data_IF_970204337980
#
_entry.id   IF_970204337980
#
_cell.length_a   1.000
_cell.length_b   1.000
_cell.length_c   1.000
_cell.angle_alpha   90.00
_cell.angle_beta   90.00
_cell.angle_gamma   90.00
#
_symmetry.space_group_name_H-M   'P 1'
#
loop_
_entity.id
_entity.type
_entity.pdbx_description
1 polymer ?
#
# COMPACT_ATOMS: atom_id res chain seq x y z
N UNK A 1 -6.06 -1.01 23.19
CA UNK A 1 -6.12 -0.63 21.93
C UNK A 1 -5.55 0.71 21.65
N UNK A 2 -4.32 0.64 20.55
CA UNK A 2 -3.54 1.74 20.11
C UNK A 2 -5.22 3.03 19.14
N UNK A 3 -5.09 3.07 19.13
CA UNK A 3 -6.09 4.17 18.05
C UNK A 3 -5.61 4.09 16.60
N UNK A 4 -6.89 4.16 15.72
CA UNK A 4 -6.24 3.60 14.04
C UNK A 4 -5.53 4.83 13.44
N UNK A 5 -4.68 4.78 12.70
CA UNK A 5 -4.09 5.75 11.73
C UNK A 5 -4.88 6.19 11.03
N UNK A 6 -4.44 7.14 10.58
CA UNK A 6 -4.89 8.15 9.05
C UNK A 6 -4.38 8.08 8.30
N UNK A 7 -4.54 7.68 7.12
CA UNK A 7 -4.00 7.26 5.68
C UNK A 7 -4.44 8.52 4.44
N UNK A 8 -3.71 9.01 3.85
CA UNK A 8 -4.21 9.47 2.67
C UNK A 8 -3.48 8.97 1.57
N UNK A 9 -4.65 8.44 0.75
CA UNK A 9 -3.54 8.00 -0.50
C UNK A 9 -3.78 8.81 -1.92
N UNK A 10 -3.11 9.39 -2.49
CA UNK A 10 -2.72 10.15 -3.35
C UNK A 10 -2.75 9.21 -4.85
N UNK A 11 -4.61 9.51 -5.78
CA UNK A 11 -4.76 8.84 -6.71
C UNK A 11 -4.29 9.96 -7.69
N UNK A 12 -3.40 10.79 -7.71
CA UNK A 12 -3.63 12.05 -8.52
C UNK A 12 -3.23 11.51 -9.78
N UNK A 13 -3.67 12.29 -11.21
CA UNK A 13 -3.13 12.00 -12.42
C UNK A 13 -1.51 12.71 -12.79
N UNK A 14 -1.23 13.50 -11.94
CA UNK A 14 0.27 14.15 -11.55
C UNK A 14 1.12 14.36 -10.46
N UNK A 15 1.67 14.68 -10.46
CA UNK A 15 2.78 14.63 -9.19
C UNK A 15 2.62 16.30 -8.54
N UNK A 16 2.13 17.72 -9.02
CA UNK A 16 1.95 18.38 -8.86
C UNK A 16 0.51 18.56 -8.11
N UNK A 17 -0.34 18.50 -8.31
CA UNK A 17 -1.37 18.47 -7.21
C UNK A 17 -1.32 17.04 -6.33
N UNK A 18 -0.82 16.33 -6.21
CA UNK A 18 -0.37 15.27 -5.31
C UNK A 18 0.48 15.93 -4.46
N UNK A 19 1.69 16.81 -4.25
CA UNK A 19 2.51 17.63 -3.67
C UNK A 19 1.32 18.93 -2.87
N UNK A 20 0.27 19.71 -3.89
CA UNK A 20 -0.32 20.53 -3.39
C UNK A 20 -1.37 20.22 -2.30
N UNK A 21 -1.74 18.58 -2.21
CA UNK A 21 -2.47 18.17 -1.47
C UNK A 21 -2.19 18.20 -0.08
N UNK A 22 -0.71 16.93 -0.41
CA UNK A 22 0.16 17.06 0.90
C UNK A 22 0.63 17.97 1.95
N UNK A 23 0.93 19.30 0.69
CA UNK A 23 1.09 20.47 1.77
C UNK A 23 0.39 20.69 2.53
N UNK A 24 -1.11 20.89 2.36
CA UNK A 24 -2.18 21.30 2.78
C UNK A 24 -2.35 20.03 4.10
N UNK A 25 -2.52 18.57 3.70
CA UNK A 25 -3.18 17.45 5.07
C UNK A 25 -2.11 16.83 5.53
N UNK A 26 -0.86 16.88 5.23
CA UNK A 26 -0.04 16.39 5.79
C UNK A 26 0.67 16.32 7.61
N UNK A 27 0.28 17.24 7.75
CA UNK A 27 -0.07 17.63 9.52
C UNK A 27 -1.20 16.81 9.89
N UNK A 28 -1.88 16.47 9.18
CA UNK A 28 -3.33 15.93 10.21
C UNK A 28 -3.30 14.40 9.56
N UNK A 29 -2.71 14.16 8.71
CA UNK A 29 -2.34 12.34 8.90
C UNK A 29 -1.10 11.56 9.14
N UNK A 30 -1.25 10.52 9.39
CA UNK A 30 0.01 10.25 9.75
C UNK A 30 0.68 8.96 8.93
N UNK A 31 -0.20 8.35 7.67
CA UNK A 31 1.13 7.39 6.70
C UNK A 31 -0.02 8.68 5.40
N UNK A 32 1.08 9.10 4.55
CA UNK A 32 1.14 9.17 3.09
C UNK A 32 1.24 8.16 2.26
N UNK A 33 0.28 7.84 1.02
CA UNK A 33 0.49 6.99 0.20
C UNK A 33 0.50 7.35 -1.07
N UNK A 34 1.65 7.15 -1.80
CA UNK A 34 1.47 7.33 -3.44
C UNK A 34 0.54 6.55 -4.44
N UNK A 35 -0.01 6.56 -4.42
CA UNK A 35 -1.16 5.90 -5.15
C UNK A 35 -1.06 4.77 -6.17
N UNK A 36 -2.00 4.19 -6.59
CA UNK A 36 -1.54 3.21 -7.64
C UNK A 36 -1.56 4.40 -9.38
N UNK A 37 -3.12 5.34 -8.76
CA UNK A 37 -2.70 6.10 -10.35
C UNK A 37 -1.48 7.03 -10.42
N UNK A 38 -1.01 7.52 -9.34
CA UNK A 38 -0.04 8.44 -9.18
C UNK A 38 1.12 7.65 -9.66
N UNK A 39 1.59 6.30 -8.92
CA UNK A 39 2.82 5.54 -9.41
C UNK A 39 2.75 5.23 -10.70
N UNK A 40 1.94 4.95 -12.09
CA UNK A 40 1.86 4.63 -12.51
C UNK A 40 1.90 5.65 -14.05
N UNK A 41 1.71 7.38 -13.34
CA UNK A 41 1.99 8.72 -14.34
C UNK A 41 3.57 8.70 -13.64
N UNK A 42 3.93 9.11 -13.13
CA UNK A 42 5.29 9.32 -12.44
C UNK A 42 6.01 8.48 -12.40
N UNK A 43 5.89 7.18 -12.38
CA UNK A 43 6.58 6.57 -11.72
C UNK A 43 7.15 5.90 -10.14
N UNK A 44 8.80 5.97 -10.41
CA UNK A 44 9.74 6.12 -8.58
C UNK A 44 9.51 6.90 -8.66
N UNK A 45 9.13 8.10 -9.40
CA UNK A 45 9.60 9.91 -8.86
C UNK A 45 8.95 10.21 -7.87
N UNK A 46 7.28 9.72 -8.00
CA UNK A 46 6.08 10.34 -6.76
C UNK A 46 6.66 10.14 -5.41
N UNK A 47 7.07 8.61 -5.41
CA UNK A 47 7.89 8.05 -4.05
C UNK A 47 8.97 8.90 -3.43
N UNK A 48 9.80 9.17 -4.32
CA UNK A 48 10.98 10.29 -3.71
C UNK A 48 10.71 11.85 -3.59
N UNK A 49 9.87 12.10 -4.48
CA UNK A 49 8.85 13.16 -4.07
C UNK A 49 8.36 13.62 -2.72
N UNK A 50 7.74 12.54 -2.32
CA UNK A 50 6.66 12.12 -1.17
C UNK A 50 7.76 12.32 -0.25
N UNK A 51 8.94 11.50 0.22
CA UNK A 51 9.67 11.53 0.97
C UNK A 51 10.47 12.78 1.23
N UNK A 52 10.70 13.28 0.26
CA UNK A 52 11.81 14.75 0.44
C UNK A 52 10.52 15.79 0.97
N UNK A 53 9.28 15.57 1.03
CA UNK A 53 8.36 15.96 1.50
C UNK A 53 7.71 15.98 2.46
N UNK A 54 8.08 14.77 2.91
CA UNK A 54 7.13 14.48 4.45
C UNK A 54 8.44 13.42 5.06
N UNK A 55 9.38 13.87 4.98
CA UNK A 55 10.99 13.10 5.45
C UNK A 55 10.44 12.35 6.69
N UNK A 56 9.50 12.85 7.92
CA UNK A 56 9.14 11.45 9.18
C UNK A 56 7.94 11.20 8.88
N UNK A 57 7.36 11.12 7.75
CA UNK A 57 5.71 10.37 7.73
C UNK A 57 6.06 9.03 7.54
N UNK A 58 5.01 8.02 7.98
CA UNK A 58 4.78 6.40 7.15
C UNK A 58 4.75 6.43 5.82
N UNK A 59 5.68 6.40 4.65
CA UNK A 59 5.22 6.25 3.28
C UNK A 59 4.51 5.08 2.64
N UNK A 60 3.76 4.73 2.13
CA UNK A 60 3.32 3.50 1.17
C UNK A 60 3.37 4.32 -0.26
N UNK A 61 3.69 2.84 -1.03
CA UNK A 61 4.01 2.81 -2.39
C UNK A 61 3.00 1.68 -2.92
N UNK A 62 1.78 2.11 -3.13
CA UNK A 62 1.07 1.41 -4.20
C UNK A 62 1.03 1.01 -5.17
N UNK A 63 1.72 0.31 -5.24
CA UNK A 63 2.08 -0.36 -6.62
C UNK A 63 1.16 -1.82 -7.01
N UNK A 64 0.52 -2.09 -6.08
CA UNK A 64 -0.02 -3.36 -6.34
C UNK A 64 0.62 -4.20 -6.89
N UNK A 65 1.87 -4.96 -6.29
CA UNK A 65 3.15 -5.85 -7.21
C UNK A 65 2.36 -7.28 -7.75
N UNK A 66 2.13 -7.35 -8.39
CA UNK A 66 1.67 -9.05 -9.18
C UNK A 66 3.33 -9.94 -9.11
N UNK A 67 4.19 -9.72 -9.35
CA UNK A 67 5.38 -10.45 -9.33
C UNK A 67 6.05 -9.64 -9.77
N UNK A 68 7.90 -10.28 -9.61
CA UNK A 68 9.41 -9.16 -9.20
C UNK A 68 9.50 -8.64 -8.08
N UNK A 69 8.58 -9.48 -6.91
CA UNK A 69 8.51 -9.22 -6.07
C UNK A 69 10.17 -8.80 -4.90
N UNK A 70 10.76 -8.60 -5.50
CA UNK A 70 12.01 -8.69 -4.42
C UNK A 70 13.01 -6.93 -5.41
N UNK A 71 12.85 -7.60 -6.84
CA UNK A 71 12.86 -6.15 -7.20
C UNK A 71 12.50 -5.02 -7.09
N UNK A 72 10.82 -5.38 -7.09
CA UNK A 72 10.27 -4.05 -6.83
C UNK A 72 10.51 -3.80 -5.07
N UNK A 73 10.63 -4.55 -4.67
CA UNK A 73 10.37 -4.07 -3.06
C UNK A 73 11.83 -3.32 -2.79
N UNK A 74 12.90 -3.75 -3.45
CA UNK A 74 14.38 -2.95 -3.51
C UNK A 74 14.11 -1.80 -3.99
N UNK A 75 13.51 -1.73 -4.88
CA UNK A 75 13.41 0.17 -5.53
C UNK A 75 12.35 1.03 -4.93
N UNK A 76 11.49 0.27 -4.45
CA UNK A 76 10.39 0.85 -3.45
C UNK A 76 11.23 1.74 -2.19
N UNK A 77 11.41 0.77 -1.63
CA UNK A 77 12.21 0.98 -0.37
C UNK A 77 13.21 1.78 -0.18
N UNK A 78 14.57 1.64 -1.52
CA UNK A 78 15.26 2.52 -1.73
C UNK A 78 14.87 3.99 -2.02
N UNK A 79 13.95 4.23 -2.85
CA UNK A 79 12.80 5.15 -3.17
C UNK A 79 12.76 6.00 -1.60
N UNK A 80 12.52 5.70 -0.41
CA UNK A 80 12.15 5.89 0.53
C UNK A 80 11.14 5.50 1.10
N UNK A 81 10.14 4.71 0.56
CA UNK A 81 9.16 3.98 1.17
C UNK A 81 8.84 3.52 2.26
N UNK A 82 8.53 3.45 3.43
CA UNK A 82 8.15 2.93 4.83
C UNK A 82 7.38 1.26 4.37
N UNK A 83 6.34 1.35 3.46
CA UNK A 83 5.15 0.12 3.33
C UNK A 83 4.97 -0.21 1.62
N UNK A 84 4.82 -1.33 0.87
CA UNK A 84 4.84 -1.61 -0.12
C UNK A 84 3.34 -2.40 -0.64
N UNK A 85 2.77 -2.28 -1.20
CA UNK A 85 1.76 -2.97 -1.52
C UNK A 85 1.73 -4.09 -2.29
N UNK A 86 1.97 -5.80 -2.64
CA UNK A 86 1.18 -6.51 -3.10
C UNK A 86 -0.27 -7.02 -3.50
N UNK A 87 -0.30 -7.29 -4.81
CA UNK A 87 -1.96 -7.37 -5.08
C UNK A 87 -1.90 -8.85 -4.45
N UNK A 88 -3.19 -9.40 -3.82
CA UNK A 88 -3.29 -10.90 -3.27
C UNK A 88 -3.56 -11.88 -4.32
N UNK A 89 -3.35 -11.76 -5.60
CA UNK A 89 -3.35 -12.38 -6.76
C UNK A 89 -2.42 -12.58 -6.98
N UNK A 90 -0.59 -12.10 -6.84
CA UNK A 90 0.74 -12.48 -6.43
C UNK A 90 0.34 -14.07 -6.20
N UNK A 91 1.74 -14.47 -6.74
CA UNK A 91 2.40 -16.28 -6.50
C UNK A 91 3.12 -15.73 -4.92
N UNK A 92 2.76 -16.77 -4.19
CA UNK A 92 3.40 -16.77 -2.71
C UNK A 92 4.46 -16.75 -2.49
N UNK A 93 5.24 -17.27 -3.76
CA UNK A 93 6.85 -17.24 -3.93
C UNK A 93 7.13 -15.40 -4.17
N UNK A 94 6.26 -15.22 -4.70
CA UNK A 94 6.46 -12.97 -4.99
C UNK A 94 6.53 -12.76 -3.68
N UNK A 95 4.83 -12.80 -2.87
CA UNK A 95 5.02 -12.33 -1.46
C UNK A 95 6.10 -12.82 -0.80
N UNK A 96 6.59 -13.92 -0.50
CA UNK A 96 7.74 -14.04 0.08
C UNK A 96 9.21 -13.39 -0.09
N UNK A 97 9.58 -13.29 -1.40
CA UNK A 97 10.85 -12.19 -1.99
C UNK A 97 10.80 -11.00 -1.37
N UNK A 98 9.28 -10.29 -1.70
CA UNK A 98 8.87 -9.11 -1.94
C UNK A 98 8.87 -8.79 0.23
N UNK A 99 8.40 -9.77 0.33
CA UNK A 99 8.48 -9.69 2.15
C UNK A 99 10.12 -9.40 2.61
N UNK A 100 10.51 -10.63 2.46
CA UNK A 100 12.03 -10.54 2.70
C UNK A 100 13.10 -9.13 2.60
N UNK A 101 12.70 -8.68 1.28
CA UNK A 101 13.45 -7.81 0.59
C UNK A 101 13.07 -6.30 1.99
N UNK A 102 11.67 -6.65 2.27
CA UNK A 102 10.99 -5.18 2.89
C UNK A 102 11.39 -5.52 4.20
N UNK A 103 12.03 -6.65 4.87
CA UNK A 103 12.44 -6.77 5.99
C UNK A 103 13.94 -6.73 6.41
N UNK A 104 14.58 -7.07 5.02
CA UNK A 104 15.74 -6.32 4.78
C UNK A 104 16.17 -4.90 5.03
N UNK A 105 15.16 -3.77 4.34
CA UNK A 105 14.72 -2.63 3.85
C UNK A 105 14.37 -1.85 5.60
N UNK A 106 13.81 -2.26 6.13
CA UNK A 106 13.21 -2.35 7.55
C UNK A 106 11.91 -1.62 7.04
N UNK A 107 11.28 -2.07 6.43
CA UNK A 107 10.27 -2.15 5.57
C UNK A 107 9.13 -2.96 6.02
N UNK A 108 8.08 -3.28 5.20
CA UNK A 108 6.89 -4.13 5.41
C UNK A 108 6.47 -3.97 4.20
N UNK A 109 5.47 -5.20 4.13
CA UNK A 109 4.57 -5.53 2.31
C UNK A 109 2.87 -5.33 3.35
N UNK A 110 1.77 -5.07 2.41
CA UNK A 110 0.47 -4.85 2.92
C UNK A 110 0.26 -5.69 1.41
N UNK A 111 -1.03 -6.85 2.14
CA UNK A 111 -1.61 -7.49 1.00
C UNK A 111 -3.06 -6.49 0.56
N UNK A 112 -3.23 -6.49 -0.60
CA UNK A 112 -3.82 -5.66 -1.32
C UNK A 112 -5.11 -7.04 -1.51
N UNK A 113 -6.43 -6.26 -1.10
CA UNK A 113 -7.32 -7.55 -0.97
C UNK A 113 -8.20 -6.90 -2.47
N UNK A 114 -8.21 -7.84 -3.41
CA UNK A 114 -9.21 -8.05 -4.65
C UNK A 114 -9.58 -9.19 -5.10
N UNK A 115 -10.91 -9.03 -5.76
CA UNK A 115 -11.70 -10.19 -5.78
C UNK A 115 -11.50 -11.69 -5.14
N UNK A 116 -11.32 -13.04 -5.44
CA UNK A 116 -11.51 -14.26 -4.54
C UNK A 116 -10.78 -14.97 -4.17
N UNK A 117 -9.81 -14.04 -2.82
CA UNK A 117 -9.23 -14.36 -2.18
C UNK A 117 -9.68 -15.10 -1.10
N UNK A 118 -8.94 -16.20 -0.13
CA UNK A 118 -9.65 -17.13 0.68
C UNK A 118 -8.64 -16.71 2.13
N UNK A 119 -9.34 -17.21 2.95
CA UNK A 119 -8.71 -17.23 4.90
C UNK A 119 -7.61 -18.13 4.80
N UNK A 120 -7.75 -19.17 3.73
CA UNK A 120 -6.23 -20.20 3.40
C UNK A 120 -5.04 -19.28 2.77
N UNK A 121 -5.56 -18.14 1.44
CA UNK A 121 -4.76 -17.44 1.19
C UNK A 121 -3.90 -16.48 2.24
N UNK A 122 -4.52 -16.31 3.43
CA UNK A 122 -3.93 -15.11 4.20
C UNK A 122 -3.68 -15.89 5.50
N UNK A 123 -3.87 -17.11 6.00
CA UNK A 123 -2.92 -18.00 6.60
C UNK A 123 -1.55 -18.23 6.18
N UNK A 124 -1.15 -18.47 4.94
CA UNK A 124 -0.37 -18.37 3.81
C UNK A 124 0.37 -17.35 3.96
N UNK A 125 -0.12 -16.22 3.71
CA UNK A 125 0.68 -14.89 4.10
C UNK A 125 1.23 -14.42 5.42
N UNK A 126 -0.16 -14.67 6.37
CA UNK A 126 0.12 -14.63 7.72
C UNK A 126 1.78 -15.68 8.38
N UNK A 127 2.02 -17.03 7.84
CA UNK A 127 2.77 -17.82 8.01
C UNK A 127 4.12 -17.29 7.51
N UNK A 128 3.99 -16.70 6.63
CA UNK A 128 5.66 -16.42 5.91
C UNK A 128 5.60 -15.25 6.87
N UNK A 129 5.15 -14.28 7.14
CA UNK A 129 5.38 -13.30 7.98
C UNK A 129 4.82 -11.71 7.99
N UNK A 130 3.90 -11.87 6.79
CA UNK A 130 2.83 -10.68 6.76
C UNK A 130 2.23 -10.15 7.87
N UNK A 131 1.94 -9.14 8.09
CA UNK A 131 0.69 -8.67 9.36
C UNK A 131 0.01 -7.59 8.70
N UNK A 132 0.00 -7.40 7.58
CA UNK A 132 -0.72 -6.00 7.11
C UNK A 132 -1.47 -6.54 5.95
N UNK A 133 -2.70 -6.23 5.29
CA UNK A 133 -3.52 -6.23 4.34
C UNK A 133 -4.96 -5.05 4.29
N UNK A 134 -4.63 -4.60 2.72
CA UNK A 134 -5.46 -3.55 2.85
C UNK A 134 -7.56 -4.33 2.27
N UNK A 135 -8.41 -3.68 3.18
CA UNK A 135 -9.24 -4.15 2.57
C UNK A 135 -10.10 -3.26 2.15
N UNK A 136 -10.64 -3.29 0.55
CA UNK A 136 -11.57 -2.73 -0.44
C UNK A 136 -12.65 -2.74 -0.39
N UNK A 137 -13.24 -1.94 -0.13
CA UNK A 137 -14.45 -1.41 -1.46
C UNK A 137 -14.06 -0.93 -2.53
N UNK A 138 -14.01 -1.92 -3.35
CA UNK A 138 -13.55 -1.26 -4.82
C UNK A 138 -14.57 0.06 -5.85
N UNK A 139 -13.61 0.65 -6.00
CA UNK A 139 -13.78 1.79 -6.43
C UNK A 139 -15.34 1.64 -6.93
N UNK A 140 -15.02 0.90 -8.35
CA UNK A 140 -16.21 0.51 -9.17
C UNK A 140 -17.49 0.53 -8.28
N UNK A 141 -17.31 -0.86 -7.36
CA UNK A 141 -18.06 -1.51 -6.77
C UNK A 141 -18.58 -1.13 -5.99
N UNK A 142 -18.36 0.63 -5.17
CA UNK A 142 -19.11 1.14 -4.81
C UNK A 142 -19.42 2.44 -5.60
N UNK A 143 -19.42 2.76 -6.62
CA UNK A 143 -19.91 3.37 -7.52
C UNK A 143 -21.55 2.75 -8.17
N UNK A 144 -21.40 1.54 -8.41
CA UNK A 144 -22.62 0.52 -8.70
C UNK A 144 -23.00 0.64 -7.14
N UNK A 145 -23.20 0.91 -6.09
CA UNK A 145 -23.68 1.52 -5.08
C UNK A 145 -23.50 0.08 -3.78
N UNK A 146 -22.51 -0.52 -3.63
CA UNK A 146 -21.90 -1.34 -2.83
C UNK A 146 -21.68 -0.83 -1.05
N UNK A 147 -22.65 -0.89 -0.35
CA UNK A 147 -22.65 -0.39 0.77
C UNK A 147 -21.00 -1.71 1.59
N UNK A 148 -20.75 -1.00 2.63
CA UNK A 148 -19.95 -2.29 3.94
C UNK A 148 -21.03 -3.22 4.44
N UNK A 149 -20.82 -4.46 4.37
CA UNK A 149 -21.36 -5.29 5.04
C UNK A 149 -21.27 -5.06 6.57
N UNK A 150 -22.26 -5.17 7.36
CA UNK A 150 -22.68 -4.80 8.77
C UNK A 150 -20.75 -5.82 9.07
N UNK A 151 -20.53 -4.95 10.13
CA UNK A 151 -18.85 -5.35 10.51
C UNK A 151 -18.85 -7.25 10.77
N UNK A 152 -18.05 -8.22 10.04
CA UNK A 152 -17.29 -9.13 10.38
C UNK A 152 -16.76 -9.32 11.40
N UNK A 153 -16.17 -8.59 12.23
CA UNK A 153 -15.51 -8.03 13.06
C UNK A 153 -16.24 -8.87 14.18
N UNK A 154 -16.33 -9.89 14.47
CA UNK A 154 -16.31 -10.88 15.80
C UNK A 154 -15.32 -10.86 16.77
N UNK A 155 -15.15 -10.33 17.44
CA UNK A 155 -13.63 -10.29 18.60
C UNK A 155 -13.90 -11.27 19.32
#
# INVERSE_FOLDING_TARGET
MSRPLLQLALDHSSLEDAQRDVMQLKDSVDIVEAGTILCLNEGLGAVKALREQCPNKLIVADWKVADAGETLAQQAFTAGANWMTIICAAPLATVEKGHAMAQRCGGEIQIELFGNWTLDDARDWHRIGVRQAIYHRGRDAQASGQQWAKPILHA
#
